data_IF_331115165710
#
_entry.id   IF_331115165710
#
_cell.length_a   1.000
_cell.length_b   1.000
_cell.length_c   1.000
_cell.angle_alpha   90.00
_cell.angle_beta   90.00
_cell.angle_gamma   90.00
#
_symmetry.space_group_name_H-M   'P 1'
#
loop_
_entity.id
_entity.type
_entity.pdbx_description
1 polymer ?
#
# COMPACT_ATOMS: atom_id res chain seq x y z
N UNK A 1 20.66 -4.38 20.84
CA UNK A 1 19.99 -3.18 20.97
C UNK A 1 20.38 -2.53 20.15
N UNK A 2 19.21 -1.97 18.93
CA UNK A 2 19.70 -0.84 17.95
C UNK A 2 19.20 0.17 18.75
N UNK A 3 20.27 0.61 18.75
CA UNK A 3 20.75 2.05 19.74
C UNK A 3 20.57 3.73 19.14
N UNK A 4 21.13 3.63 17.66
CA UNK A 4 21.64 4.51 17.44
C UNK A 4 20.87 4.64 15.40
N UNK A 5 20.88 6.14 15.52
CA UNK A 5 19.79 6.52 14.02
C UNK A 5 20.51 6.06 13.24
N UNK A 6 22.20 5.83 12.62
CA UNK A 6 23.16 5.39 11.64
C UNK A 6 22.32 3.72 11.13
N UNK A 7 22.53 3.14 12.76
CA UNK A 7 21.88 1.98 12.34
C UNK A 7 20.27 1.61 11.86
N UNK A 8 19.47 2.50 12.12
CA UNK A 8 18.01 2.26 11.55
C UNK A 8 17.90 2.62 10.33
N UNK A 9 18.77 3.64 9.78
CA UNK A 9 18.30 4.34 8.39
C UNK A 9 19.68 3.94 7.37
N UNK A 10 20.40 2.56 7.63
CA UNK A 10 21.34 2.07 6.63
C UNK A 10 20.20 1.59 5.32
N UNK A 11 21.03 1.89 4.33
CA UNK A 11 19.89 1.89 3.36
C UNK A 11 19.63 0.46 3.20
N UNK A 12 18.38 -0.25 2.85
CA UNK A 12 17.99 -1.47 2.42
C UNK A 12 17.24 -1.48 0.79
N UNK A 13 18.25 -2.59 0.44
CA UNK A 13 17.98 -3.38 -0.57
C UNK A 13 16.59 -3.17 -1.06
N UNK A 14 16.68 -2.16 -2.48
CA UNK A 14 15.13 -2.19 -2.96
C UNK A 14 14.58 -3.80 -3.51
N UNK A 15 13.38 -4.00 -4.26
CA UNK A 15 13.09 -5.50 -4.79
C UNK A 15 13.89 -5.25 -6.13
N UNK A 16 14.61 -6.68 -6.25
CA UNK A 16 14.82 -6.81 -7.62
C UNK A 16 14.24 -7.57 -8.44
N UNK A 17 13.77 -6.88 -9.50
CA UNK A 17 12.42 -7.97 -10.43
C UNK A 17 13.02 -9.25 -11.22
N UNK A 18 14.32 -9.12 -11.57
CA UNK A 18 14.75 -10.33 -11.98
C UNK A 18 15.28 -11.48 -10.87
N UNK A 19 15.10 -11.04 -9.80
CA UNK A 19 15.16 -12.24 -8.89
C UNK A 19 14.36 -12.28 -8.24
N UNK A 20 12.48 -11.96 -8.26
CA UNK A 20 11.47 -12.30 -7.78
C UNK A 20 11.14 -14.12 -8.25
N UNK A 21 10.48 -14.23 -7.13
CA UNK A 21 10.02 -15.74 -7.28
C UNK A 21 8.88 -15.62 -7.58
N UNK A 22 8.00 -14.07 -7.53
CA UNK A 22 7.02 -13.91 -8.32
C UNK A 22 6.45 -14.34 -9.17
N UNK A 23 6.30 -14.82 -10.20
CA UNK A 23 5.84 -15.00 -11.94
C UNK A 23 5.08 -14.15 -12.70
N UNK A 24 5.20 -13.80 -13.63
CA UNK A 24 4.10 -13.10 -14.58
C UNK A 24 2.77 -13.64 -14.27
N UNK A 25 2.35 -15.16 -14.32
CA UNK A 25 1.40 -15.09 -13.99
C UNK A 25 -0.01 -15.35 -12.95
N UNK A 26 1.19 -15.39 -11.61
CA UNK A 26 0.69 -14.67 -10.57
C UNK A 26 -0.30 -13.36 -10.29
N UNK A 27 0.46 -12.14 -11.48
CA UNK A 27 -0.22 -10.90 -11.13
C UNK A 27 -1.02 -11.21 -12.98
N UNK A 28 -1.35 -11.98 -13.35
CA UNK A 28 -1.87 -12.05 -14.48
C UNK A 28 -3.26 -11.05 -14.01
N UNK A 29 -4.35 -10.66 -15.45
CA UNK A 29 -5.67 -10.11 -14.66
C UNK A 29 -5.59 -9.15 -13.65
N UNK A 30 -4.58 -8.68 -13.04
CA UNK A 30 -4.89 -7.51 -12.30
C UNK A 30 -5.04 -6.28 -13.38
N UNK A 31 -6.41 -5.53 -12.93
CA UNK A 31 -6.93 -4.54 -14.15
C UNK A 31 -5.95 -3.55 -13.37
N UNK A 32 -5.71 -3.16 -14.70
CA UNK A 32 -4.81 -1.42 -14.74
C UNK A 32 -5.09 -0.33 -14.93
N UNK A 33 -7.17 -0.43 -15.29
CA UNK A 33 -7.84 0.77 -14.80
C UNK A 33 -8.04 1.13 -13.36
N UNK A 34 -8.71 2.17 -13.16
CA UNK A 34 -9.52 2.45 -11.48
C UNK A 34 -11.04 1.89 -12.07
N UNK A 35 -11.71 1.71 -12.66
CA UNK A 35 -13.03 0.63 -13.02
C UNK A 35 -12.53 -0.38 -12.68
N UNK A 36 -13.06 -1.13 -12.06
CA UNK A 36 -13.22 -2.92 -11.85
C UNK A 36 -13.93 -3.61 -12.86
N UNK A 37 -13.45 -4.48 -13.57
CA UNK A 37 -14.59 -5.39 -13.94
C UNK A 37 -15.62 -5.84 -13.08
N UNK A 38 -16.81 -6.41 -13.82
CA UNK A 38 -17.72 -7.24 -12.71
C UNK A 38 -17.61 -8.17 -11.84
N UNK A 39 -16.38 -9.17 -12.86
CA UNK A 39 -15.95 -10.11 -11.58
C UNK A 39 -14.96 -9.84 -10.73
N UNK A 40 -14.82 -8.30 -10.23
CA UNK A 40 -13.83 -7.90 -9.15
C UNK A 40 -14.96 -7.57 -8.44
N UNK A 41 -16.02 -7.20 -8.20
CA UNK A 41 -17.09 -6.29 -7.84
C UNK A 41 -18.12 -7.38 -6.54
N UNK A 42 -17.34 -6.89 -5.45
CA UNK A 42 -18.31 -7.72 -3.45
C UNK A 42 -19.77 -7.47 -4.54
N UNK A 43 -20.65 -8.34 -4.05
CA UNK A 43 -21.97 -8.34 -3.91
C UNK A 43 -22.53 -8.92 -2.97
N UNK A 44 -23.09 -7.95 -2.09
CA UNK A 44 -23.30 -8.58 -0.64
C UNK A 44 -24.64 -8.65 -0.42
N UNK A 45 -25.44 -8.56 -1.74
CA UNK A 45 -26.68 -9.60 -2.08
C UNK A 45 -26.91 -10.78 -2.38
N UNK A 46 -25.84 -10.79 -3.66
CA UNK A 46 -25.62 -12.32 -3.72
C UNK A 46 -24.65 -13.27 -2.62
N UNK A 47 -24.05 -12.76 -2.25
CA UNK A 47 -23.08 -13.41 -0.91
C UNK A 47 -24.30 -13.55 0.31
N UNK A 48 -25.62 -13.26 0.14
CA UNK A 48 -26.65 -13.73 1.41
C UNK A 48 -27.65 -14.59 0.73
N UNK A 49 -27.94 -14.60 -0.60
CA UNK A 49 -28.88 -15.02 -1.17
C UNK A 49 -28.94 -16.22 -2.58
N UNK A 50 -27.03 -15.92 -2.76
CA UNK A 50 -26.45 -17.40 -3.66
C UNK A 50 -25.50 -17.91 -2.64
N UNK A 51 -25.85 -19.31 -2.27
CA UNK A 51 -25.06 -20.52 -1.90
C UNK A 51 -23.27 -20.88 -2.57
N UNK A 52 -23.57 -20.91 -4.09
CA UNK A 52 -22.67 -20.93 -4.94
C UNK A 52 -21.67 -19.46 -5.10
N UNK A 53 -22.23 -18.36 -4.92
CA UNK A 53 -21.31 -16.90 -4.82
C UNK A 53 -19.71 -17.36 -3.99
N UNK A 54 -19.04 -17.41 -5.11
CA UNK A 54 -17.41 -16.98 -4.70
C UNK A 54 -17.18 -15.11 -4.44
N UNK A 55 -16.39 -15.36 -3.31
CA UNK A 55 -15.97 -13.99 -3.39
C UNK A 55 -14.68 -13.66 -4.18
N UNK A 56 -14.98 -12.62 -4.70
CA UNK A 56 -13.81 -12.17 -5.95
C UNK A 56 -12.52 -12.23 -5.23
N UNK A 57 -11.81 -12.33 -6.04
CA UNK A 57 -10.47 -11.85 -4.84
C UNK A 57 -10.10 -10.45 -4.66
N UNK A 58 -10.16 -9.49 -3.68
CA UNK A 58 -10.06 -8.50 -2.86
C UNK A 58 -8.60 -7.77 -3.41
N UNK A 59 -8.66 -6.50 -4.32
CA UNK A 59 -7.60 -5.88 -4.80
C UNK A 59 -7.36 -4.10 -4.19
N UNK A 60 -6.61 -3.96 -3.95
CA UNK A 60 -5.99 -2.58 -3.32
C UNK A 60 -5.58 -1.84 -4.48
N UNK A 61 -5.91 -0.67 -4.38
CA UNK A 61 -5.70 0.55 -5.30
C UNK A 61 -4.71 1.52 -4.45
N UNK A 62 -3.83 1.82 -5.52
CA UNK A 62 -2.99 2.72 -4.14
C UNK A 62 -1.34 2.51 -5.60
N UNK A 63 -0.32 3.37 -4.59
CA UNK A 63 0.54 3.34 -4.87
C UNK A 63 1.80 2.40 -3.98
N UNK A 64 2.90 1.98 -5.61
CA UNK A 64 3.56 1.28 -4.50
C UNK A 64 5.13 1.69 -4.29
N UNK A 65 5.16 1.46 -3.47
CA UNK A 65 6.36 1.61 -2.48
C UNK A 65 7.53 0.68 -1.50
N UNK A 66 8.71 1.19 -1.54
CA UNK A 66 9.57 0.14 -0.70
C UNK A 66 9.79 0.34 0.11
N UNK A 67 10.87 -0.15 1.14
CA UNK A 67 10.70 -0.14 2.67
C UNK A 67 11.80 1.20 2.67
N UNK A 68 12.68 1.37 1.32
CA UNK A 68 13.63 2.56 1.87
C UNK A 68 12.74 4.04 1.25
N UNK A 69 11.47 3.59 0.66
CA UNK A 69 10.77 5.33 0.58
C UNK A 69 10.70 5.52 1.52
N UNK A 70 9.95 4.09 3.07
CA UNK A 70 9.58 4.88 3.89
C UNK A 70 10.60 5.60 5.04
N UNK A 71 11.68 4.94 5.06
CA UNK A 71 12.75 4.95 6.05
C UNK A 71 13.57 6.73 5.83
N UNK A 72 13.27 6.78 3.86
CA UNK A 72 13.61 8.32 3.87
C UNK A 72 12.60 9.41 3.44
N UNK A 73 11.31 8.90 3.73
CA UNK A 73 9.90 10.26 3.97
C UNK A 73 10.39 10.39 5.72
N UNK A 74 10.31 9.47 6.66
CA UNK A 74 10.65 9.35 8.08
C UNK A 74 11.56 9.97 7.89
N UNK A 75 12.25 10.55 8.12
CA UNK A 75 13.73 11.24 7.43
C UNK A 75 14.07 12.44 7.10
N UNK A 76 13.42 12.53 6.49
CA UNK A 76 13.08 14.06 5.61
C UNK A 76 11.68 14.68 6.44
N UNK A 77 10.80 14.20 7.23
CA UNK A 77 9.88 14.60 7.56
C UNK A 77 10.23 14.94 8.77
N UNK A 78 11.61 14.51 9.39
CA UNK A 78 11.91 14.32 11.06
C UNK A 78 10.75 14.11 11.99
N UNK A 79 10.24 12.92 11.47
CA UNK A 79 9.24 11.97 12.78
C UNK A 79 9.52 11.78 13.70
N UNK A 80 9.12 11.66 14.81
CA UNK A 80 9.62 10.92 15.90
C UNK A 80 10.34 9.40 15.66
N UNK A 81 11.50 9.45 16.62
CA UNK A 81 12.41 7.99 16.56
C UNK A 81 11.65 6.92 17.21
N UNK A 82 11.73 5.77 16.80
CA UNK A 82 11.27 4.87 17.35
C UNK A 82 11.56 4.76 18.63
N UNK A 83 11.13 4.05 19.79
CA UNK A 83 11.84 3.53 21.24
C UNK A 83 12.92 2.44 20.65
N UNK A 84 14.13 2.51 21.30
CA UNK A 84 14.85 1.09 20.74
C UNK A 84 14.35 -0.18 20.68
N UNK A 85 14.77 -0.83 20.13
CA UNK A 85 14.17 -1.80 19.76
C UNK A 85 15.27 -3.21 19.59
N UNK A 86 14.81 -4.39 19.76
CA UNK A 86 15.98 -5.41 19.84
C UNK A 86 16.25 -5.49 18.33
N UNK A 87 15.54 -5.54 17.50
CA UNK A 87 15.68 -5.97 16.08
C UNK A 87 15.27 -4.69 15.09
N UNK A 88 15.95 -4.76 14.20
CA UNK A 88 15.83 -3.88 12.62
C UNK A 88 14.53 -3.85 12.05
N UNK A 89 14.07 -5.01 12.01
CA UNK A 89 12.86 -5.10 11.29
C UNK A 89 11.81 -4.49 11.76
N UNK A 90 12.08 -4.36 13.29
CA UNK A 90 10.58 -4.12 14.14
C UNK A 90 11.15 -2.44 14.35
N UNK A 91 12.25 -1.97 14.15
CA UNK A 91 12.19 -0.31 14.15
C UNK A 91 11.64 -0.10 13.37
N UNK A 92 11.54 -0.81 11.62
CA UNK A 92 11.29 -0.02 10.58
C UNK A 92 9.90 -0.36 10.71
N UNK A 93 9.29 -1.87 10.80
CA UNK A 93 7.63 -1.91 11.66
C UNK A 93 7.54 -0.48 12.10
N UNK A 94 7.67 0.13 13.25
CA UNK A 94 7.26 1.60 13.83
C UNK A 94 7.69 2.47 13.01
N UNK A 95 8.99 2.70 12.36
CA UNK A 95 9.09 3.99 11.33
C UNK A 95 7.70 4.29 10.40
N UNK A 96 7.37 3.09 9.56
CA UNK A 96 6.60 2.44 8.84
C UNK A 96 5.10 2.95 9.24
N UNK A 97 4.62 2.34 10.62
CA UNK A 97 3.20 2.75 11.64
C UNK A 97 3.10 4.42 11.16
N UNK A 98 4.46 5.07 11.52
CA UNK A 98 4.55 6.06 12.09
C UNK A 98 4.40 6.84 10.80
N UNK A 99 4.93 6.86 9.72
CA UNK A 99 4.62 7.22 8.35
C UNK A 99 3.49 7.15 7.83
N UNK A 100 2.89 6.05 8.25
CA UNK A 100 1.19 5.95 7.79
C UNK A 100 0.35 6.90 8.75
N UNK A 101 0.52 6.94 10.02
CA UNK A 101 0.09 7.95 10.68
C UNK A 101 0.06 9.63 10.09
N UNK A 102 1.12 9.94 9.98
CA UNK A 102 1.56 11.35 9.64
C UNK A 102 0.62 11.61 8.16
N UNK A 103 1.10 10.41 7.34
CA UNK A 103 -0.03 10.61 6.14
C UNK A 103 -1.51 10.70 6.46
N UNK A 104 -2.19 9.86 7.01
CA UNK A 104 -3.58 9.39 7.39
C UNK A 104 -3.82 10.96 7.66
N UNK A 105 -3.61 11.64 8.27
CA UNK A 105 -3.53 12.87 9.04
C UNK A 105 -3.33 14.02 8.18
N UNK A 106 -2.40 13.89 7.10
CA UNK A 106 -1.93 14.81 6.52
C UNK A 106 -3.54 14.74 5.12
N UNK A 107 -3.73 13.36 4.61
CA UNK A 107 -4.86 13.52 3.39
C UNK A 107 -5.97 13.68 4.16
N UNK A 108 -6.14 13.51 5.59
CA UNK A 108 -7.81 13.62 6.18
C UNK A 108 -8.16 12.73 5.62
N UNK A 109 -7.55 11.41 5.44
CA UNK A 109 -8.82 10.14 5.10
C UNK A 109 -7.66 8.85 5.19
N UNK A 110 -8.62 7.91 5.58
CA UNK A 110 -7.57 6.29 6.15
C UNK A 110 -7.02 6.07 4.56
N UNK A 111 -6.17 5.67 4.61
CA UNK A 111 -4.95 5.26 4.47
C UNK A 111 -4.18 3.89 4.60
N UNK A 112 -4.04 2.60 4.03
CA UNK A 112 -3.52 1.43 4.70
C UNK A 112 -2.56 1.02 3.67
N UNK A 113 -1.77 0.30 4.86
CA UNK A 113 -0.43 0.10 3.93
C UNK A 113 -0.41 -1.53 4.15
N UNK A 114 -0.46 -2.00 2.59
CA UNK A 114 -0.66 -3.82 2.23
C UNK A 114 0.24 -4.26 1.40
N UNK A 115 0.75 -5.83 1.53
CA UNK A 115 1.98 -6.38 1.21
C UNK A 115 1.26 -6.55 -0.08
N UNK A 116 1.55 -6.05 -1.37
CA UNK A 116 1.30 -6.59 -2.32
C UNK A 116 2.05 -7.80 -3.29
N UNK A 117 1.07 -8.92 -4.25
CA UNK A 117 1.74 -9.57 -4.93
C UNK A 117 2.75 -8.88 -5.94
N UNK A 118 3.71 -8.54 -6.04
CA UNK A 118 4.27 -7.99 -6.76
C UNK A 118 5.80 -7.74 -6.57
N UNK A 119 6.87 -8.03 -7.75
CA UNK A 119 7.87 -8.36 -7.84
C UNK A 119 8.74 -6.71 -7.92
N UNK A 120 7.93 -5.67 -7.64
CA UNK A 120 8.47 -4.36 -8.25
C UNK A 120 8.34 -3.67 -6.64
N UNK A 121 7.71 -4.23 -5.89
CA UNK A 121 7.54 -3.41 -4.40
C UNK A 121 7.34 -4.10 -3.56
N UNK A 122 7.47 -3.65 -2.23
CA UNK A 122 7.46 -4.33 -0.94
C UNK A 122 6.21 -3.96 -0.46
N UNK A 123 5.69 -3.04 -0.72
CA UNK A 123 4.44 -2.27 -0.58
C UNK A 123 3.44 -1.69 -1.05
N UNK A 124 2.27 -1.39 -1.31
CA UNK A 124 1.13 -0.48 -1.48
C UNK A 124 1.00 -0.12 -0.03
N UNK A 125 0.70 1.57 -0.96
CA UNK A 125 -0.03 2.11 -0.22
C UNK A 125 -1.37 2.62 -0.49
N UNK A 126 -2.41 2.55 -0.05
CA UNK A 126 -3.69 1.88 -0.86
C UNK A 126 -4.74 2.36 -0.12
N UNK A 127 -5.76 3.83 -0.69
CA UNK A 127 -7.10 4.17 -0.47
C UNK A 127 -8.38 3.81 -0.75
N UNK A 128 -8.25 2.99 -1.63
CA UNK A 128 -9.49 1.78 -2.20
C UNK A 128 -9.31 0.07 -1.62
N UNK A 129 -10.37 -0.21 -1.31
CA UNK A 129 -10.33 -1.98 -1.47
C UNK A 129 -11.23 -2.07 -2.66
N UNK A 130 -11.25 -3.13 -3.24
CA UNK A 130 -12.65 -3.83 -4.42
C UNK A 130 -13.76 -4.00 -3.78
N UNK A 131 -13.31 -4.50 -2.51
CA UNK A 131 -15.05 -4.57 -2.12
C UNK A 131 -15.93 -3.43 -1.68
N UNK A 132 -15.30 -2.11 -0.62
CA UNK A 132 -16.27 -1.11 -1.00
C UNK A 132 -15.98 -0.10 -1.73
N UNK A 133 -15.42 0.53 -2.72
CA UNK A 133 -14.37 1.39 -4.05
C UNK A 133 -16.19 2.17 -3.56
N UNK A 134 -17.10 1.45 -4.11
CA UNK A 134 -18.46 2.34 -5.04
C UNK A 134 -18.97 2.93 -3.25
N UNK A 135 -18.67 2.64 -2.13
CA UNK A 135 -19.77 3.14 -1.04
C UNK A 135 -18.60 4.11 -0.18
N UNK A 136 -16.77 3.62 -0.29
CA UNK A 136 -15.83 4.80 0.30
C UNK A 136 -14.84 5.15 -0.65
N UNK A 137 -15.04 5.07 -2.35
CA UNK A 137 -14.88 6.59 -3.37
C UNK A 137 -15.48 7.63 -2.52
N UNK A 138 -14.27 8.11 -2.87
CA UNK A 138 -14.50 9.71 -2.18
C UNK A 138 -14.76 10.63 -3.84
N UNK A 139 -15.12 11.96 -3.71
CA UNK A 139 -15.12 12.68 -5.19
C UNK A 139 -14.32 13.26 -5.55
N UNK A 140 -14.48 13.91 -7.13
CA UNK A 140 -13.15 13.55 -7.89
C UNK A 140 -12.47 14.55 -7.10
N UNK A 141 -12.46 15.82 -6.56
CA UNK A 141 -11.66 16.48 -5.80
C UNK A 141 -10.91 16.18 -4.68
N UNK A 142 -11.65 15.78 -3.81
CA UNK A 142 -11.36 14.98 -2.65
C UNK A 142 -10.09 13.92 -3.34
N UNK A 143 -10.52 12.89 -3.83
CA UNK A 143 -9.45 12.26 -4.25
C UNK A 143 -8.31 12.77 -5.20
N UNK A 144 -8.68 13.91 -5.85
CA UNK A 144 -7.46 14.43 -6.18
C UNK A 144 -6.38 15.09 -5.35
N UNK A 145 -7.13 15.18 -4.12
CA UNK A 145 -6.32 15.85 -3.28
C UNK A 145 -5.35 15.31 -2.33
N UNK A 146 -6.09 14.08 -1.85
CA UNK A 146 -5.23 12.57 -1.46
C UNK A 146 -3.77 12.06 -1.87
N UNK A 147 -4.32 12.32 -3.69
CA UNK A 147 -3.62 11.65 -4.35
C UNK A 147 -2.24 13.10 -4.92
N UNK A 148 -2.85 13.69 -4.24
CA UNK A 148 -1.66 14.85 -4.50
C UNK A 148 -0.86 15.07 -3.17
N UNK A 149 -1.23 14.92 -1.76
CA UNK A 149 -0.72 15.43 -0.54
C UNK A 149 0.28 13.51 -0.85
N UNK A 150 -0.24 12.69 -1.21
CA UNK A 150 0.68 11.24 -0.87
C UNK A 150 1.96 11.61 -2.29
N UNK A 151 1.68 12.15 -2.80
CA UNK A 151 3.01 12.56 -4.21
C UNK A 151 3.64 13.47 -3.58
N UNK A 152 3.16 14.87 -3.22
CA UNK A 152 3.91 15.71 -2.46
C UNK A 152 5.12 15.45 -1.28
N UNK A 153 4.41 14.49 -0.40
CA UNK A 153 5.13 14.03 0.85
C UNK A 153 6.02 12.72 0.51
N UNK A 154 5.84 11.79 -0.37
CA UNK A 154 6.90 10.90 -0.74
C UNK A 154 8.00 11.61 -1.76
N UNK A 155 7.66 12.15 -2.24
CA UNK A 155 8.31 12.97 -3.27
C UNK A 155 8.21 11.58 -4.50
N UNK A 156 10.05 11.88 -5.26
CA UNK A 156 10.13 10.83 -6.81
C UNK A 156 9.64 9.39 -6.77
N UNK A 157 9.83 8.78 -5.29
CA UNK A 157 9.39 7.32 -5.93
C UNK A 157 7.77 7.06 -6.36
N UNK A 158 6.84 8.34 -5.63
CA UNK A 158 5.48 8.13 -5.92
C UNK A 158 4.76 9.23 -7.19
N UNK A 159 5.56 10.44 -7.13
CA UNK A 159 5.61 11.65 -8.08
C UNK A 159 5.27 11.10 -9.54
N UNK A 160 5.86 10.22 -10.17
CA UNK A 160 5.67 9.70 -11.26
C UNK A 160 4.51 8.10 -11.55
N UNK A 161 4.32 7.89 -10.45
CA UNK A 161 3.44 6.70 -10.79
C UNK A 161 1.85 7.45 -10.85
N UNK A 162 1.34 6.31 -11.30
CA UNK A 162 -0.19 6.88 -11.23
C UNK A 162 -0.51 5.59 -10.48
N UNK A 163 -1.36 5.58 -9.72
CA UNK A 163 -2.10 4.40 -9.05
C UNK A 163 -3.04 3.50 -9.70
N UNK A 164 -3.00 2.20 -9.45
CA UNK A 164 -3.47 1.14 -9.99
C UNK A 164 -3.85 -0.31 -9.14
N UNK A 165 -4.33 -1.20 -9.38
CA UNK A 165 -5.08 -2.43 -8.63
C UNK A 165 -3.64 -3.40 -8.39
N UNK A 166 -3.38 -3.59 -7.32
CA UNK A 166 -2.92 -4.48 -6.66
C UNK A 166 -3.47 -6.14 -6.14
N UNK A 167 -3.02 -6.74 -6.36
CA UNK A 167 -3.31 -7.87 -5.76
C UNK A 167 -2.47 -8.21 -4.55
N UNK A 168 -2.93 -8.82 -3.25
CA UNK A 168 -2.66 -8.79 -2.06
C UNK A 168 -1.71 -10.20 -1.99
N UNK A 169 -0.57 -10.15 -1.26
CA UNK A 169 -0.23 -11.21 -1.08
C UNK A 169 -0.43 -12.51 -0.60
N UNK A 170 -1.14 -12.08 0.32
CA UNK A 170 -2.22 -13.20 1.20
C UNK A 170 -3.42 -12.92 0.52
N UNK A 171 -4.00 -13.99 0.08
CA UNK A 171 -5.11 -14.59 -0.07
C UNK A 171 -6.04 -14.42 0.85
N UNK A 172 -6.23 -14.51 1.79
CA UNK A 172 -7.58 -14.00 3.38
C UNK A 172 -7.25 -12.67 4.00
N UNK A 173 -7.55 -12.17 3.26
CA UNK A 173 -7.57 -10.67 4.39
C UNK A 173 -8.98 -10.33 3.65
N UNK A 174 -9.66 -11.12 4.84
CA UNK A 174 -11.49 -10.81 5.22
C UNK A 174 -11.01 -10.07 6.47
#
# INVERSE_FOLDING_TARGET
>A
MISTEKEIYEPWPRPNPAKSWIKPEDIAGCPTEKELPEEYRYNTRRLRMDPEYRRPRKLFYGFGVDIQDFLDYHKNHQLPLPPPVERRPQAWHRIMDAVMEDLCARCNFEIRRILPLSPHYDYVISFYDSYYIRVQELEDDEEEDVIRVIKERFGDPVAKQSPRWFFPYTRDQD
#
